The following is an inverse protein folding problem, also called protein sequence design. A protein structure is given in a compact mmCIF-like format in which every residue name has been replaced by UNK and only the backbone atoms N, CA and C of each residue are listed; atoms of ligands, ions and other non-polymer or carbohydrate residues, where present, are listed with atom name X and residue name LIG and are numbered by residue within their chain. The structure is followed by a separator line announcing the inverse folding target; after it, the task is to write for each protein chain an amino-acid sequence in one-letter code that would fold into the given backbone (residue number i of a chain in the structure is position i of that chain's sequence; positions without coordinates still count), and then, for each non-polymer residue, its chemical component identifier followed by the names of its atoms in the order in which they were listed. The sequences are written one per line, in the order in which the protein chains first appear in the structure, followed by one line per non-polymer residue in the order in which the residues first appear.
data_IF_005927812711
#
_entry.id   IF_005927812711
#
_cell.length_a   1.000
_cell.length_b   1.000
_cell.length_c   1.000
_cell.angle_alpha   90.00
_cell.angle_beta   90.00
_cell.angle_gamma   90.00
#
_symmetry.space_group_name_H-M   'P 1'
#
loop_
_entity.id
_entity.type
_entity.pdbx_description
1 polymer ?
#
# COMPACT_ATOMS: atom_id res chain seq x y z
N UNK A 1 39.15 38.97 -19.13
CA UNK A 1 40.70 38.30 -17.87
C UNK A 1 39.36 37.58 -17.15
N UNK A 2 39.25 36.03 -17.07
CA UNK A 2 38.58 35.37 -16.64
C UNK A 2 39.64 34.55 -15.66
N UNK A 3 39.77 34.31 -14.44
CA UNK A 3 40.76 33.60 -13.97
C UNK A 3 40.73 32.28 -13.98
N UNK A 4 41.77 31.51 -14.33
CA UNK A 4 41.77 30.22 -14.62
C UNK A 4 41.93 29.29 -12.93
N UNK A 5 41.03 28.60 -12.98
CA UNK A 5 40.56 27.37 -11.89
C UNK A 5 41.85 25.80 -12.06
N UNK A 6 42.66 26.06 -11.55
CA UNK A 6 43.44 24.99 -11.60
C UNK A 6 42.59 23.84 -10.91
N UNK A 7 42.99 22.81 -12.04
CA UNK A 7 42.03 21.20 -11.49
C UNK A 7 43.29 20.16 -10.50
N UNK A 8 42.82 20.64 -8.94
CA UNK A 8 43.36 19.92 -8.25
C UNK A 8 43.55 18.47 -8.35
N UNK A 9 44.18 17.29 -8.64
CA UNK A 9 44.19 15.92 -8.63
C UNK A 9 43.40 15.59 -7.66
N UNK A 10 41.85 14.25 -8.05
CA UNK A 10 41.39 13.45 -7.51
C UNK A 10 42.29 12.60 -6.63
N UNK A 11 43.13 12.72 -5.72
CA UNK A 11 43.68 11.34 -4.82
C UNK A 11 42.74 10.65 -4.24
N UNK A 12 42.49 9.45 -4.35
CA UNK A 12 40.86 8.40 -3.45
C UNK A 12 42.24 8.19 -2.01
N UNK A 13 41.55 9.29 -1.28
CA UNK A 13 41.81 9.06 -0.03
C UNK A 13 40.32 8.31 0.38
N UNK A 14 40.70 6.92 1.05
CA UNK A 14 40.01 5.88 1.45
C UNK A 14 39.19 6.25 2.58
N UNK A 15 38.38 6.60 1.85
CA UNK A 15 36.28 6.99 2.49
C UNK A 15 36.10 6.14 2.72
N UNK A 16 36.34 4.80 4.06
CA UNK A 16 35.66 4.04 4.91
C UNK A 16 34.08 4.53 4.81
N UNK A 17 33.06 3.71 4.47
CA UNK A 17 31.72 3.73 4.09
C UNK A 17 31.53 3.89 5.46
N UNK A 18 31.02 5.42 6.03
CA UNK A 18 30.71 5.69 7.32
C UNK A 18 29.98 4.78 7.96
N UNK A 19 30.31 3.43 9.02
CA UNK A 19 29.59 2.97 9.97
C UNK A 19 27.96 3.73 10.28
N UNK A 20 27.33 3.35 9.44
CA UNK A 20 26.02 3.77 10.13
C UNK A 20 25.97 3.45 11.29
N UNK A 21 26.65 4.13 12.07
CA UNK A 21 26.16 3.94 13.55
C UNK A 21 24.46 3.55 14.38
N UNK A 22 24.49 2.34 14.04
CA UNK A 22 23.05 1.99 15.01
C UNK A 22 23.32 2.71 16.20
N UNK A 23 22.44 3.46 16.95
CA UNK A 23 22.78 4.01 18.19
C UNK A 23 22.93 3.15 19.16
N UNK A 24 24.28 3.04 19.71
CA UNK A 24 24.75 1.75 20.48
C UNK A 24 24.48 2.46 21.64
N UNK A 25 22.80 2.55 22.47
CA UNK A 25 22.71 3.25 23.92
C UNK A 25 20.93 2.51 23.59
N UNK A 26 20.87 0.88 24.11
CA UNK A 26 19.79 0.21 24.62
C UNK A 26 20.03 0.80 26.44
N UNK A 27 19.09 1.18 26.81
CA UNK A 27 18.90 1.08 28.26
C UNK A 27 19.35 -0.05 28.42
N UNK A 28 20.35 -0.48 29.94
CA UNK A 28 20.70 -1.80 30.29
C UNK A 28 19.57 -1.61 32.05
N UNK A 29 18.05 -2.32 31.56
CA UNK A 29 17.42 -2.46 32.55
C UNK A 29 16.45 -3.01 32.27
N UNK A 30 15.99 -4.80 31.96
CA UNK A 30 14.68 -5.10 31.75
C UNK A 30 14.40 -6.62 32.05
N UNK A 31 15.71 -7.46 32.65
CA UNK A 31 15.90 -9.05 32.22
C UNK A 31 15.20 -9.52 33.42
N UNK A 32 15.34 -8.84 34.80
CA UNK A 32 15.00 -9.37 36.19
C UNK A 32 13.38 -8.50 36.15
N UNK A 33 12.88 -7.47 36.09
CA UNK A 33 11.79 -7.19 36.45
C UNK A 33 10.95 -7.72 35.04
N UNK A 34 11.44 -7.96 33.99
CA UNK A 34 10.39 -8.74 33.30
C UNK A 34 10.34 -10.12 33.66
N UNK A 35 10.86 -11.17 34.30
CA UNK A 35 11.03 -12.41 34.86
C UNK A 35 10.14 -12.06 35.81
N UNK A 36 10.36 -10.74 37.18
CA UNK A 36 9.30 -10.54 38.21
C UNK A 36 8.09 -10.31 37.66
N UNK A 37 7.52 -10.18 36.52
CA UNK A 37 6.51 -9.61 35.99
C UNK A 37 5.97 -11.22 35.20
N UNK A 38 6.37 -11.88 34.50
CA UNK A 38 6.47 -12.76 34.07
C UNK A 38 5.75 -14.12 35.40
N UNK A 39 6.42 -14.16 36.27
CA UNK A 39 6.01 -14.54 37.94
C UNK A 39 4.62 -14.51 38.46
N UNK A 40 4.15 -12.91 38.31
CA UNK A 40 2.95 -12.49 38.53
C UNK A 40 2.21 -12.33 38.13
N UNK A 41 2.23 -12.22 36.57
CA UNK A 41 1.22 -12.85 35.41
C UNK A 41 0.80 -14.46 35.58
N UNK A 42 1.69 -15.03 35.72
CA UNK A 42 1.76 -16.79 36.22
C UNK A 42 0.54 -16.74 37.00
N UNK A 43 1.29 -16.44 37.95
CA UNK A 43 0.36 -16.62 39.26
C UNK A 43 -0.77 -15.91 39.24
N UNK A 44 -0.99 -15.10 38.73
CA UNK A 44 -2.72 -14.49 37.91
C UNK A 44 -3.53 -15.58 37.10
N UNK A 45 -2.60 -16.24 36.45
CA UNK A 45 -3.61 -17.46 35.60
C UNK A 45 -3.54 -16.56 34.05
N UNK A 46 -2.77 -15.75 33.73
CA UNK A 46 -2.83 -14.79 32.35
C UNK A 46 -0.97 -15.23 31.90
N UNK A 47 -1.01 -14.95 30.32
CA UNK A 47 -0.39 -15.07 29.43
C UNK A 47 0.49 -13.95 29.24
N UNK A 48 1.60 -13.95 29.73
CA UNK A 48 2.77 -13.00 30.25
C UNK A 48 2.85 -12.14 28.67
N UNK A 49 2.86 -12.51 27.83
CA UNK A 49 2.93 -12.09 26.33
C UNK A 49 2.21 -11.11 25.64
N UNK A 50 1.16 -11.94 26.20
CA UNK A 50 -0.30 -11.10 25.85
C UNK A 50 -0.47 -9.63 26.73
N UNK A 51 0.01 -9.81 28.42
CA UNK A 51 0.10 -8.53 29.13
C UNK A 51 0.67 -7.70 28.65
N UNK A 52 2.24 -8.14 28.28
CA UNK A 52 3.34 -7.02 28.20
C UNK A 52 2.52 -6.61 26.26
N UNK A 53 2.00 -7.35 25.53
CA UNK A 53 1.71 -6.48 24.33
C UNK A 53 0.52 -5.23 24.85
N UNK A 54 -0.47 -5.54 25.80
CA UNK A 54 -1.36 -4.86 26.30
C UNK A 54 -0.73 -3.38 27.04
N UNK A 55 0.39 -3.56 27.76
CA UNK A 55 1.02 -2.64 28.67
C UNK A 55 2.38 -1.57 27.73
N UNK A 56 2.51 -2.48 26.71
CA UNK A 56 3.24 -1.45 25.75
C UNK A 56 2.28 -0.82 24.63
N UNK A 57 1.83 -1.45 24.27
CA UNK A 57 0.16 -0.75 23.47
C UNK A 57 -0.46 0.12 24.32
N UNK A 58 -0.18 1.55 24.60
CA UNK A 58 -0.25 2.52 25.59
C UNK A 58 -2.02 2.72 24.43
N UNK A 59 -3.13 3.38 25.73
CA UNK A 59 -4.27 3.58 24.62
C UNK A 59 -4.07 5.17 24.16
N UNK A 60 -3.43 5.68 24.06
CA UNK A 60 -2.88 6.81 23.05
C UNK A 60 -2.48 6.06 21.66
N UNK A 61 -1.49 4.79 21.25
CA UNK A 61 -1.14 4.15 20.73
C UNK A 61 -2.43 3.78 19.84
N UNK A 62 -3.34 2.97 20.51
CA UNK A 62 -4.26 2.48 20.45
C UNK A 62 -5.45 3.26 19.06
N UNK A 63 -5.04 4.73 19.28
CA UNK A 63 -5.92 5.60 18.92
C UNK A 63 -5.39 5.94 18.07
N UNK A 64 -3.64 5.81 18.09
CA UNK A 64 -2.91 6.36 16.76
C UNK A 64 -3.24 5.86 15.94
N UNK A 65 -3.19 4.08 16.08
CA UNK A 65 -3.05 2.83 14.97
C UNK A 65 -5.02 3.11 14.21
N UNK A 66 -5.57 3.23 15.16
CA UNK A 66 -6.96 3.29 14.94
C UNK A 66 -7.51 4.46 13.93
N UNK A 67 -6.60 5.65 13.97
CA UNK A 67 -6.65 6.76 13.35
C UNK A 67 -5.60 6.61 12.36
N UNK A 68 -5.18 5.75 11.83
CA UNK A 68 -4.36 5.40 10.86
C UNK A 68 -4.69 4.56 9.81
N UNK A 69 -5.48 3.55 10.70
CA UNK A 69 -6.19 2.72 9.62
C UNK A 69 -6.99 2.80 8.81
N UNK A 70 -6.94 2.98 7.69
CA UNK A 70 -7.96 3.14 6.56
C UNK A 70 -9.25 2.72 6.67
N UNK A 71 -10.20 3.52 6.88
CA UNK A 71 -11.63 3.13 7.57
C UNK A 71 -12.57 2.27 6.59
N UNK A 72 -12.08 2.41 5.32
CA UNK A 72 -12.46 1.86 4.15
C UNK A 72 -11.01 1.13 2.91
N UNK A 73 -10.88 0.19 3.64
CA UNK A 73 -9.74 -0.57 2.66
C UNK A 73 -10.39 -1.07 1.25
N UNK A 74 -10.02 -1.04 0.28
CA UNK A 74 -10.47 -1.94 -0.79
C UNK A 74 -10.30 -3.73 -0.81
N UNK A 75 -11.17 -4.47 -0.30
CA UNK A 75 -10.88 -5.78 -0.54
C UNK A 75 -10.99 -6.07 -1.23
N UNK A 76 -11.39 -5.80 -2.24
CA UNK A 76 -11.08 -6.21 -4.11
C UNK A 76 -11.94 -6.72 -4.41
N UNK A 77 -12.18 -6.47 -5.77
CA UNK A 77 -13.45 -7.06 -7.08
C UNK A 77 -14.03 -7.85 -6.69
N UNK A 78 -15.11 -7.68 -6.47
CA UNK A 78 -16.42 -9.09 -6.28
C UNK A 78 -17.52 -8.82 -7.48
N UNK A 79 -18.35 -7.68 -7.41
CA UNK A 79 -19.78 -7.41 -8.48
C UNK A 79 -18.88 -6.30 -8.93
N UNK A 80 -19.84 -5.94 -10.13
CA UNK A 80 -20.09 -4.69 -10.67
C UNK A 80 -20.91 -3.27 -9.62
N UNK A 81 -22.25 -4.57 -9.20
CA UNK A 81 -22.91 -3.72 -8.31
C UNK A 81 -22.44 -3.06 -6.90
N UNK A 82 -21.87 -4.00 -6.15
CA UNK A 82 -20.81 -3.31 -4.63
C UNK A 82 -20.19 -2.32 -4.77
N UNK A 83 -19.19 -2.36 -6.68
CA UNK A 83 -17.90 -1.37 -6.82
C UNK A 83 -18.93 -0.02 -7.34
N UNK A 84 -19.92 -0.01 -7.69
CA UNK A 84 -20.67 1.05 -8.24
C UNK A 84 -21.76 1.75 -7.01
N UNK A 85 -22.02 0.99 -5.86
CA UNK A 85 -22.80 1.59 -4.25
C UNK A 85 -20.99 2.07 -4.07
N UNK A 86 -19.85 1.39 -3.85
CA UNK A 86 -19.14 2.10 -3.66
C UNK A 86 -18.51 3.44 -4.25
N UNK A 87 -18.37 3.25 -5.05
CA UNK A 87 -18.40 4.97 -5.90
C UNK A 87 -19.06 5.80 -5.53
N UNK A 88 -20.60 5.25 -5.31
CA UNK A 88 -21.55 6.27 -5.12
C UNK A 88 -21.75 6.46 -4.00
N UNK A 89 -21.48 5.77 -2.68
CA UNK A 89 -21.33 6.06 -1.58
C UNK A 89 -20.05 7.71 -1.38
N UNK A 90 -18.76 6.85 -1.95
CA UNK A 90 -17.23 8.13 -2.28
C UNK A 90 -17.98 9.13 -2.71
N UNK A 91 -19.08 9.22 -4.08
CA UNK A 91 -19.35 10.57 -4.75
C UNK A 91 -20.61 11.74 -3.41
N UNK A 92 -21.33 10.76 -2.91
CA UNK A 92 -22.19 11.47 -2.14
C UNK A 92 -21.13 12.06 -0.72
N UNK A 93 -20.57 11.42 -0.60
CA UNK A 93 -19.92 12.40 0.76
C UNK A 93 -18.61 13.46 0.09
N UNK A 94 -18.82 13.54 -0.84
CA UNK A 94 -17.80 14.24 -1.63
C UNK A 94 -18.78 15.58 -1.72
N UNK A 95 -20.16 15.48 -1.96
CA UNK A 95 -20.61 16.37 -2.84
C UNK A 95 -20.77 17.79 -1.86
N UNK A 96 -21.29 18.80 -2.23
CA UNK A 96 -20.75 19.88 -1.05
C UNK A 96 -22.16 20.07 -0.64
N UNK A 97 -22.40 20.12 0.76
CA UNK A 97 -23.76 20.71 1.69
C UNK A 97 -24.69 21.65 0.67
N UNK A 98 -25.54 21.40 0.49
CA UNK A 98 -26.61 21.96 -0.44
C UNK A 98 -27.17 23.03 0.23
N UNK A 99 -27.20 24.12 -0.42
CA UNK A 99 -27.86 25.61 -0.17
C UNK A 99 -29.19 25.23 -0.18
N UNK A 100 -29.24 25.93 1.85
CA UNK A 100 -30.70 25.89 2.02
C UNK A 100 -31.76 27.06 1.91
N UNK A 101 -31.19 28.55 1.63
CA UNK A 101 -31.97 29.28 0.88
C UNK A 101 -32.02 28.89 -0.51
N UNK A 102 -31.39 28.52 -1.39
CA UNK A 102 -32.15 28.40 -2.23
C UNK A 102 -32.91 26.94 -2.78
N UNK A 103 -32.86 26.36 -2.40
CA UNK A 103 -33.68 24.67 -2.30
C UNK A 103 -35.01 25.35 -1.45
N UNK A 104 -35.27 26.56 -0.20
CA UNK A 104 -36.21 26.85 -0.42
C UNK A 104 -36.67 27.39 -0.80
N UNK A 105 -36.58 28.44 -1.82
CA UNK A 105 -37.19 29.30 -2.70
C UNK A 105 -37.49 28.12 -4.01
N UNK A 106 -36.80 27.40 -3.94
CA UNK A 106 -37.09 26.11 -5.01
C UNK A 106 -38.57 25.48 -4.93
N UNK A 107 -38.03 24.84 -3.56
CA UNK A 107 -39.59 24.58 -3.24
C UNK A 107 -40.57 25.23 -2.96
N UNK A 108 -40.61 26.05 -2.48
CA UNK A 108 -42.05 27.11 -2.75
C UNK A 108 -42.48 27.19 -4.28
N UNK A 109 -41.96 27.54 -4.75
CA UNK A 109 -42.43 27.41 -6.63
C UNK A 109 -42.54 26.27 -6.90
N UNK A 110 -41.97 25.12 -6.53
CA UNK A 110 -42.30 23.65 -6.90
C UNK A 110 -43.93 23.84 -6.03
N UNK A 111 -44.32 23.70 -4.68
CA UNK A 111 -44.96 23.78 -4.38
C UNK A 111 -46.64 24.53 -4.77
N UNK A 112 -46.15 25.52 -5.13
CA UNK A 112 -47.16 26.49 -5.66
C UNK A 112 -47.64 25.75 -7.06
N UNK A 113 -46.62 25.17 -7.70
CA UNK A 113 -47.17 24.61 -8.83
C UNK A 113 -47.99 23.46 -8.98
N UNK A 114 -49.12 23.11 -8.40
CA UNK A 114 -49.99 22.51 -8.36
C UNK A 114 -50.04 21.44 -9.29
N UNK A 115 -49.61 21.85 -11.15
CA UNK A 115 -49.67 20.63 -11.92
C UNK A 115 -48.77 20.35 -12.20
N UNK A 116 -48.89 18.74 -12.23
CA UNK A 116 -47.96 17.64 -12.31
C UNK A 116 -46.88 17.80 -13.70
N UNK A 117 -45.24 17.56 -12.85
CA UNK A 117 -44.51 16.78 -14.03
C UNK A 117 -44.50 17.58 -15.12
N UNK A 118 -43.97 19.15 -15.00
CA UNK A 118 -43.82 19.38 -15.94
C UNK A 118 -42.17 19.52 -16.95
N UNK A 119 -41.91 18.22 -17.37
CA UNK A 119 -40.91 18.22 -18.16
C UNK A 119 -39.32 19.49 -18.59
N UNK A 120 -39.92 20.63 -18.41
CA UNK A 120 -39.63 21.72 -18.37
C UNK A 120 -38.76 22.54 -17.37
N UNK A 121 -37.34 21.27 -16.85
CA UNK A 121 -36.68 22.01 -15.54
C UNK A 121 -35.80 22.84 -16.43
N UNK A 122 -35.36 24.06 -16.36
CA UNK A 122 -34.34 24.78 -17.01
C UNK A 122 -33.34 25.07 -15.78
N UNK A 123 -32.11 24.01 -16.03
CA UNK A 123 -31.12 24.56 -14.82
C UNK A 123 -30.25 26.01 -15.08
N UNK A 124 -29.77 26.21 -14.06
CA UNK A 124 -28.73 27.02 -14.11
C UNK A 124 -27.16 26.72 -14.93
N UNK A 125 -26.99 27.66 -15.73
CA UNK A 125 -25.73 27.00 -16.54
C UNK A 125 -24.46 27.12 -15.54
N UNK A 126 -24.35 27.51 -14.56
CA UNK A 126 -23.55 27.09 -13.42
C UNK A 126 -23.41 26.71 -12.63
N UNK A 127 -24.54 25.37 -12.94
CA UNK A 127 -25.47 24.04 -11.84
C UNK A 127 -24.55 22.89 -12.70
N UNK A 128 -24.84 23.43 -14.29
CA UNK A 128 -24.65 21.98 -15.52
C UNK A 128 -23.02 22.27 -15.94
N UNK A 129 -22.38 23.44 -15.76
CA UNK A 129 -20.14 23.68 -15.64
C UNK A 129 -19.74 22.87 -14.20
N UNK A 130 -20.95 22.97 -13.12
CA UNK A 130 -20.17 21.87 -11.88
C UNK A 130 -20.29 20.59 -12.28
N UNK A 131 -21.31 20.37 -12.61
CA UNK A 131 -21.52 19.07 -13.44
C UNK A 131 -20.67 18.54 -14.18
N UNK A 132 -20.51 18.94 -15.29
CA UNK A 132 -19.50 18.42 -16.32
C UNK A 132 -18.03 18.51 -15.77
N UNK A 133 -17.44 19.41 -14.71
CA UNK A 133 -16.71 19.31 -14.19
C UNK A 133 -16.27 18.25 -13.39
N UNK A 134 -17.52 17.64 -12.13
CA UNK A 134 -17.15 16.59 -11.45
C UNK A 134 -17.31 14.90 -12.54
N UNK A 135 -17.83 15.21 -13.41
CA UNK A 135 -17.40 14.26 -14.78
C UNK A 135 -16.37 14.05 -15.40
N UNK A 136 -15.74 14.73 -15.57
CA UNK A 136 -14.78 15.29 -16.66
C UNK A 136 -13.62 14.85 -16.09
N UNK A 137 -13.27 16.06 -14.78
CA UNK A 137 -12.19 16.06 -14.09
C UNK A 137 -12.11 15.35 -13.51
N UNK A 138 -13.12 14.97 -12.18
CA UNK A 138 -12.92 13.73 -11.46
C UNK A 138 -13.25 12.51 -11.48
N UNK A 139 -14.34 12.27 -12.27
CA UNK A 139 -14.96 11.21 -12.50
C UNK A 139 -14.14 10.18 -13.55
N UNK A 140 -13.62 10.67 -14.09
CA UNK A 140 -12.90 9.90 -15.95
C UNK A 140 -11.80 9.80 -15.67
N UNK A 141 -10.98 10.86 -14.86
CA UNK A 141 -10.01 10.64 -14.46
C UNK A 141 -9.29 9.94 -13.50
N UNK A 142 -10.12 9.89 -12.27
CA UNK A 142 -10.16 8.83 -11.74
C UNK A 142 -10.25 7.39 -12.40
N UNK A 143 -11.22 6.77 -12.82
CA UNK A 143 -11.31 5.92 -13.77
C UNK A 143 -10.43 5.29 -14.62
N UNK A 144 -9.68 6.60 -15.06
CA UNK A 144 -8.48 6.08 -16.18
C UNK A 144 -7.49 5.85 -15.22
N UNK A 145 -7.25 6.76 -13.82
CA UNK A 145 -6.58 6.24 -13.29
C UNK A 145 -6.29 5.06 -12.74
N UNK A 146 -7.21 4.17 -12.62
CA UNK A 146 -7.41 2.98 -11.78
C UNK A 146 -6.34 2.01 -11.07
N UNK A 147 -5.77 1.47 -12.93
CA UNK A 147 -4.71 0.81 -13.49
C UNK A 147 -3.66 1.54 -13.17
N UNK A 148 -2.88 1.39 -12.11
CA UNK A 148 -1.49 2.04 -11.67
C UNK A 148 -0.34 1.17 -12.47
N UNK A 149 0.63 2.10 -13.00
CA UNK A 149 1.82 0.81 -13.88
C UNK A 149 2.50 0.88 -12.29
N UNK A 150 2.83 -0.76 -12.67
CA UNK A 150 4.01 -1.12 -11.89
C UNK A 150 5.26 -0.25 -12.22
N UNK A 151 6.22 -0.38 -11.50
CA UNK A 151 7.53 0.37 -12.29
C UNK A 151 8.64 -0.61 -12.57
N UNK A 152 9.52 -0.33 -13.86
CA UNK A 152 9.68 -0.75 -14.56
C UNK A 152 11.42 -1.20 -13.85
N UNK A 153 11.88 -2.83 -13.81
CA UNK A 153 13.11 -2.85 -12.59
C UNK A 153 13.92 -4.00 -13.92
N UNK A 154 15.40 -2.86 -14.20
CA UNK A 154 15.95 -3.11 -15.70
C UNK A 154 16.85 -4.61 -14.94
N UNK A 155 17.27 -4.26 -13.31
CA UNK A 155 17.77 -5.27 -12.76
C UNK A 155 17.14 -7.21 -13.13
N UNK A 156 15.69 -7.01 -13.69
CA UNK A 156 15.11 -8.05 -13.16
C UNK A 156 15.33 -9.12 -14.37
N UNK A 157 15.86 -10.24 -14.56
CA UNK A 157 15.60 -11.20 -15.46
C UNK A 157 14.91 -11.20 -16.20
N UNK A 158 14.52 -11.17 -17.74
CA UNK A 158 13.67 -10.66 -18.73
C UNK A 158 13.78 -12.22 -19.29
N UNK A 159 12.62 -12.46 -19.06
CA UNK A 159 12.27 -14.48 -19.69
C UNK A 159 11.90 -14.02 -21.40
N UNK A 160 11.19 -13.07 -21.78
CA UNK A 160 10.26 -12.84 -22.17
C UNK A 160 10.82 -12.29 -23.40
N UNK A 161 10.88 -11.79 -24.90
CA UNK A 161 10.83 -11.38 -25.74
C UNK A 161 10.45 -9.95 -26.13
N UNK A 162 9.00 -9.86 -26.00
CA UNK A 162 8.23 -8.54 -25.98
C UNK A 162 6.91 -8.77 -24.94
N UNK A 163 6.32 -7.66 -24.81
CA UNK A 163 5.47 -6.87 -24.10
C UNK A 163 4.09 -7.80 -23.90
N UNK A 164 3.95 -8.31 -24.83
CA UNK A 164 2.70 -9.06 -24.85
C UNK A 164 2.84 -10.11 -24.22
N UNK A 165 3.54 -10.77 -24.71
CA UNK A 165 4.72 -12.19 -23.84
C UNK A 165 4.72 -12.04 -22.80
N UNK A 166 5.48 -10.60 -22.55
CA UNK A 166 5.69 -10.28 -21.07
C UNK A 166 4.32 -10.62 -20.15
N UNK A 167 3.32 -9.40 -20.27
CA UNK A 167 2.01 -9.40 -19.71
C UNK A 167 1.26 -11.17 -19.79
N UNK A 168 1.60 -11.75 -20.80
CA UNK A 168 0.88 -13.48 -20.73
C UNK A 168 1.51 -13.99 -19.21
N UNK A 169 2.96 -14.05 -19.37
CA UNK A 169 3.91 -14.64 -18.66
C UNK A 169 3.45 -14.26 -16.86
N UNK A 170 3.12 -12.73 -16.68
CA UNK A 170 2.60 -12.10 -15.55
C UNK A 170 1.59 -12.68 -15.59
N UNK A 171 0.63 -12.80 -16.07
CA UNK A 171 -1.19 -13.30 -15.39
C UNK A 171 -0.54 -15.02 -15.83
N UNK A 172 0.44 -15.93 -16.29
CA UNK A 172 0.27 -17.38 -15.82
C UNK A 172 1.36 -16.99 -14.54
N UNK A 173 2.15 -16.57 -14.20
CA UNK A 173 2.82 -16.86 -12.86
C UNK A 173 1.89 -16.18 -11.75
N UNK A 174 0.77 -14.87 -12.08
CA UNK A 174 -0.53 -14.81 -10.87
C UNK A 174 -1.15 -16.34 -10.16
N UNK A 175 -1.50 -17.43 -11.54
CA UNK A 175 -2.44 -18.53 -11.37
C UNK A 175 -1.21 -19.65 -10.82
N UNK A 176 -0.04 -19.51 -11.59
CA UNK A 176 0.76 -21.35 -11.19
C UNK A 176 1.94 -20.80 -10.90
N UNK A 177 1.99 -19.79 -10.25
CA UNK A 177 3.53 -19.28 -9.55
C UNK A 177 3.50 -20.18 -8.11
N UNK A 178 2.61 -20.08 -7.66
CA UNK A 178 2.35 -21.12 -6.17
C UNK A 178 2.38 -22.48 -6.55
N UNK A 179 1.98 -23.07 -7.33
CA UNK A 179 2.15 -24.65 -7.97
C UNK A 179 3.65 -24.61 -8.19
N UNK A 180 3.80 -23.82 -9.01
CA UNK A 180 5.65 -23.83 -9.80
C UNK A 180 6.44 -23.73 -9.44
N UNK A 181 6.56 -23.31 -7.83
CA UNK A 181 7.45 -22.58 -7.06
C UNK A 181 8.62 -23.79 -6.67
N UNK A 182 8.21 -24.78 -6.76
CA UNK A 182 9.39 -25.99 -6.17
C UNK A 182 10.20 -26.13 -7.66
N UNK A 183 9.62 -26.09 -8.82
CA UNK A 183 10.61 -26.68 -10.43
C UNK A 183 10.92 -25.40 -10.59
N UNK A 184 10.52 -24.08 -10.01
CA UNK A 184 11.44 -22.43 -10.55
C UNK A 184 12.86 -22.89 -9.52
N UNK A 185 12.75 -22.90 -8.05
CA UNK A 185 13.81 -23.46 -7.06
C UNK A 185 14.93 -23.94 -7.71
N UNK A 186 14.25 -25.63 -8.24
CA UNK A 186 15.46 -26.74 -9.17
C UNK A 186 15.87 -26.23 -10.30
N UNK A 187 15.17 -24.95 -10.89
CA UNK A 187 15.94 -24.55 -12.33
C UNK A 187 16.80 -23.87 -12.00
N UNK A 188 17.12 -22.82 -10.84
CA UNK A 188 17.92 -21.89 -10.23
C UNK A 188 18.78 -22.66 -9.32
N UNK A 189 18.69 -23.82 -8.84
CA UNK A 189 19.86 -24.81 -7.54
C UNK A 189 20.20 -25.46 -8.31
N UNK A 190 20.16 -25.61 -9.65
CA UNK A 190 21.40 -27.29 -9.87
C UNK A 190 22.83 -26.49 -9.26
N UNK A 191 23.64 -25.96 -8.71
CA UNK A 191 24.82 -25.72 -8.22
C UNK A 191 24.47 -26.00 -6.82
N UNK A 192 23.87 -26.53 -6.06
CA UNK A 192 23.85 -26.44 -4.42
C UNK A 192 23.80 -28.09 -4.62
N UNK A 193 22.86 -28.57 -5.44
CA UNK A 193 23.05 -30.44 -5.54
C UNK A 193 24.29 -30.82 -5.78
N UNK A 194 25.16 -30.38 -6.42
CA UNK A 194 26.74 -30.68 -7.06
C UNK A 194 27.55 -30.61 -5.83
N UNK A 195 27.32 -28.98 -5.11
CA UNK A 195 27.94 -28.97 -4.46
C UNK A 195 27.73 -29.75 -2.43
N UNK A 196 26.64 -29.97 -2.63
CA UNK A 196 26.51 -30.57 -1.49
C UNK A 196 26.73 -32.10 -1.31
N UNK A 197 27.04 -32.73 -3.12
CA UNK A 197 27.21 -34.03 -3.18
C UNK A 197 29.00 -33.96 -2.79
N UNK A 198 29.56 -33.21 -3.36
CA UNK A 198 31.31 -32.78 -3.07
C UNK A 198 31.53 -32.68 -1.96
N UNK A 199 30.65 -32.02 -0.71
CA UNK A 199 30.66 -32.00 0.51
C UNK A 199 30.62 -33.33 1.23
N UNK A 200 29.68 -34.00 0.85
CA UNK A 200 29.50 -35.87 1.00
C UNK A 200 30.65 -36.82 0.38
N UNK A 201 31.17 -35.96 -0.63
CA UNK A 201 32.59 -36.71 -1.05
C UNK A 201 33.47 -36.79 -0.21
N UNK A 202 33.71 -35.04 0.05
CA UNK A 202 34.75 -34.95 0.82
C UNK A 202 34.95 -35.55 2.20
N UNK A 203 33.90 -35.45 2.57
CA UNK A 203 33.30 -35.90 4.38
C UNK A 203 33.98 -37.74 4.57
N UNK A 204 33.26 -38.16 3.33
CA UNK A 204 33.50 -40.24 3.05
C UNK A 204 34.97 -39.91 2.72
N UNK A 205 36.22 -39.39 2.21
CA UNK A 205 36.98 -39.79 2.18
C UNK A 205 37.98 -38.79 3.24
N UNK A 206 37.45 -38.69 5.02
CA UNK A 206 38.09 -38.39 5.93
C UNK A 206 37.66 -39.23 6.76
N UNK A 207 37.32 -40.22 6.36
CA UNK A 207 36.50 -41.75 7.22
C UNK A 207 37.34 -42.49 6.51
#
# INVERSE_FOLDING_TARGET
MAPQIELSTWTPTSISFAERQKPENLPPNSTLDDQAKSQETEKAGEDHDGVKLKNILSAADAERVERKKRKNPDEGFSTYEQATVSQNNGLVENMPPADTEQNESKKQKYDDAVDGVSNVHEDREEAIDKMVNDLSEEQIVKRARYSTRCGYNDDADVDSINDNLETGDWNLNRFYGENTASTKQNLVLPFCCWCKLQQYAQYLSQI
#
